data_IF_899484182083
#
_entry.id   IF_899484182083
#
_cell.length_a   1.000
_cell.length_b   1.000
_cell.length_c   1.000
_cell.angle_alpha   90.00
_cell.angle_beta   90.00
_cell.angle_gamma   90.00
#
_symmetry.space_group_name_H-M   'P 1'
#
loop_
_entity.id
_entity.type
_entity.pdbx_description
1 polymer ?
#
# COMPACT_ATOMS: atom_id res chain seq x y z
N UNK A 1 -3.80 14.79 -18.98
CA UNK A 1 -4.53 14.70 -18.24
C UNK A 1 -4.52 14.29 -17.04
N UNK A 2 -5.57 14.63 -16.79
CA UNK A 2 -5.75 14.24 -15.13
C UNK A 2 -5.30 13.03 -14.86
N UNK A 3 -4.57 12.41 -15.12
CA UNK A 3 -4.42 10.89 -14.41
C UNK A 3 -4.40 10.83 -12.72
N UNK A 4 -4.11 12.00 -12.20
CA UNK A 4 -3.98 12.03 -10.99
C UNK A 4 -4.94 12.22 -10.32
N UNK A 5 -5.02 11.80 -8.73
CA UNK A 5 -6.07 11.64 -8.01
C UNK A 5 -6.09 12.07 -6.66
N UNK A 6 -6.56 12.91 -6.22
CA UNK A 6 -5.62 13.64 -4.89
C UNK A 6 -4.66 13.44 -4.51
N UNK A 7 -3.57 13.36 -5.31
CA UNK A 7 -2.22 13.03 -5.26
C UNK A 7 -1.83 11.82 -5.39
N UNK A 8 -2.83 11.07 -5.91
CA UNK A 8 -2.50 9.54 -6.50
C UNK A 8 -2.64 9.38 -7.47
N UNK A 9 -2.19 8.69 -8.05
CA UNK A 9 -1.70 8.26 -9.33
C UNK A 9 -3.00 7.84 -10.15
N UNK A 10 -4.21 7.21 -9.43
CA UNK A 10 -5.22 6.74 -9.77
C UNK A 10 -6.63 6.93 -8.94
N UNK A 11 -7.56 6.49 -9.04
CA UNK A 11 -9.11 6.74 -8.71
C UNK A 11 -8.98 5.23 -7.47
N UNK A 12 -8.45 4.21 -8.09
CA UNK A 12 -7.88 2.59 -7.76
C UNK A 12 -7.26 2.84 -6.28
N UNK A 13 -6.09 3.77 -6.80
CA UNK A 13 -4.90 3.77 -5.48
C UNK A 13 -5.24 4.48 -4.81
N UNK A 14 -5.97 5.54 -4.80
CA UNK A 14 -6.52 6.52 -3.85
C UNK A 14 -7.72 5.65 -3.08
N UNK A 15 -8.76 4.89 -3.63
CA UNK A 15 -9.15 4.39 -2.74
C UNK A 15 -8.97 3.31 -2.26
N UNK A 16 -7.86 2.22 -2.53
CA UNK A 16 -7.99 1.17 -1.79
C UNK A 16 -6.55 1.82 -0.62
N UNK A 17 -6.12 3.20 -0.63
CA UNK A 17 -5.40 3.75 0.54
C UNK A 17 -6.56 4.17 1.25
N UNK A 18 -7.58 4.67 1.31
CA UNK A 18 -8.37 5.28 2.10
C UNK A 18 -9.16 4.34 2.84
N UNK A 19 -9.50 3.45 2.45
CA UNK A 19 -9.78 2.33 3.33
C UNK A 19 -8.49 1.30 4.23
N UNK A 20 -7.29 1.63 3.52
CA UNK A 20 -6.25 1.25 4.99
C UNK A 20 -6.68 2.23 5.91
N UNK A 21 -6.56 3.50 5.44
CA UNK A 21 -6.63 4.95 6.73
C UNK A 21 -7.38 4.34 7.16
N UNK A 22 -8.81 4.25 6.80
CA UNK A 22 -9.89 3.81 7.90
C UNK A 22 -9.96 2.66 8.56
N UNK A 23 -9.10 2.02 8.47
CA UNK A 23 -8.92 0.54 8.99
C UNK A 23 -7.50 1.26 10.11
N UNK A 24 -8.03 0.93 11.42
CA UNK A 24 -6.46 1.43 12.56
C UNK A 24 -5.85 0.41 12.34
N UNK A 25 -6.80 -0.60 12.17
CA UNK A 25 -5.63 -1.90 12.19
C UNK A 25 -4.63 -2.48 11.68
N UNK A 26 -5.38 -2.67 10.67
CA UNK A 26 -4.48 -2.74 9.22
C UNK A 26 -3.37 -1.62 8.91
N UNK A 27 -3.84 -0.73 9.02
CA UNK A 27 -2.77 0.49 8.92
C UNK A 27 -1.54 0.46 10.00
N UNK A 28 -1.45 0.49 10.76
CA UNK A 28 -0.58 -0.12 11.99
C UNK A 28 0.00 -1.76 11.56
N UNK A 29 -0.57 -2.38 10.69
CA UNK A 29 -0.42 -3.39 10.59
C UNK A 29 0.90 -3.42 9.67
N UNK A 30 0.21 -3.01 8.54
CA UNK A 30 1.35 -2.69 7.52
C UNK A 30 2.71 -1.51 8.12
N UNK A 31 1.79 -0.62 8.78
CA UNK A 31 3.34 0.01 9.61
C UNK A 31 4.68 -0.45 10.07
N UNK A 32 3.70 -1.57 10.61
CA UNK A 32 4.78 -2.71 11.72
C UNK A 32 5.64 -3.25 10.60
N UNK A 33 5.39 -4.19 9.45
CA UNK A 33 5.97 -4.42 8.68
C UNK A 33 6.37 -3.94 7.85
N UNK A 34 6.58 -2.59 7.59
CA UNK A 34 7.35 -1.31 6.85
C UNK A 34 8.51 -1.34 8.03
N UNK A 35 8.47 -1.46 9.26
CA UNK A 35 9.23 -1.16 10.42
C UNK A 35 10.10 -2.05 10.44
N UNK A 36 9.62 -3.01 10.03
CA UNK A 36 10.62 -4.69 10.42
C UNK A 36 11.02 -4.82 9.43
N UNK A 37 10.77 -4.28 7.70
CA UNK A 37 11.54 -4.46 6.66
C UNK A 37 12.77 -3.41 6.61
N UNK A 38 12.83 -2.74 7.43
CA UNK A 38 13.88 -1.01 7.47
C UNK A 38 15.25 -1.90 8.52
N UNK A 39 14.59 -3.26 9.41
CA UNK A 39 15.71 -3.70 10.25
C UNK A 39 16.84 -4.89 9.64
N UNK A 40 16.34 -5.50 8.55
CA UNK A 40 17.38 -6.16 7.67
C UNK A 40 17.49 -5.59 6.00
N UNK A 41 17.04 -4.49 5.94
CA UNK A 41 17.28 -4.07 4.80
C UNK A 41 17.75 -2.23 4.63
N UNK A 42 18.48 -2.00 3.66
CA UNK A 42 19.03 -0.23 3.86
C UNK A 42 18.41 0.34 2.61
N UNK A 43 17.99 -0.65 1.41
CA UNK A 43 17.80 0.10 0.23
C UNK A 43 16.58 0.43 0.34
N UNK A 44 15.73 1.74 0.28
CA UNK A 44 14.26 1.99 0.11
C UNK A 44 13.57 1.75 -0.80
N UNK A 45 14.00 1.54 -1.94
CA UNK A 45 13.10 0.50 -3.25
C UNK A 45 13.09 -0.99 -3.03
N UNK A 46 13.68 -1.29 -2.34
CA UNK A 46 14.27 -2.56 -2.12
C UNK A 46 12.87 -2.80 -0.91
N UNK A 47 12.85 -1.79 -0.20
CA UNK A 47 11.82 -1.72 1.06
C UNK A 47 10.37 -1.92 0.54
N UNK A 48 10.57 -0.67 -0.17
CA UNK A 48 9.27 0.06 -0.67
C UNK A 48 8.67 -1.09 -1.56
N UNK A 49 9.50 -2.39 -2.53
CA UNK A 49 8.57 -3.38 -3.15
C UNK A 49 8.45 -4.30 -2.37
N UNK A 50 8.95 -5.05 -1.09
CA UNK A 50 8.54 -5.91 -0.30
C UNK A 50 7.50 -5.79 0.36
N UNK A 51 7.51 -4.25 0.57
CA UNK A 51 5.80 -4.02 1.49
C UNK A 51 5.10 -3.71 0.55
N UNK A 52 5.20 -3.18 -0.89
CA UNK A 52 3.98 -3.52 -2.11
C UNK A 52 3.49 -4.80 -1.64
N UNK A 53 4.51 -5.63 -1.96
CA UNK A 53 4.01 -7.42 -2.08
C UNK A 53 3.35 -7.72 -0.89
N UNK A 54 3.38 -7.23 0.19
CA UNK A 54 2.60 -7.53 1.39
C UNK A 54 1.35 -6.81 1.64
N UNK A 55 1.49 -5.67 0.77
CA UNK A 55 0.05 -5.08 0.98
C UNK A 55 -0.94 -5.65 -0.06
N UNK A 56 -0.20 -6.12 -1.45
CA UNK A 56 -0.99 -6.83 -1.95
C UNK A 56 -1.44 -8.02 -1.63
N UNK A 57 -0.68 -8.93 -0.87
CA UNK A 57 -0.78 -9.92 -0.71
C UNK A 57 -1.99 -9.70 0.57
N UNK A 58 -2.21 -8.65 1.31
CA UNK A 58 -3.88 -8.33 2.54
C UNK A 58 -4.74 -8.24 1.42
N UNK A 59 -4.64 -7.45 0.27
CA UNK A 59 -5.44 -7.10 -0.24
C UNK A 59 -6.53 -8.21 -0.96
N UNK A 60 -5.32 -9.33 -1.31
CA UNK A 60 -6.05 -10.59 -1.95
C UNK A 60 -6.39 -11.51 -1.04
N UNK A 61 -5.94 -11.38 0.03
CA UNK A 61 -6.80 -12.09 1.27
C UNK A 61 -8.03 -11.85 1.66
N UNK A 62 -8.13 -10.31 1.35
CA UNK A 62 -9.69 -9.89 1.58
C UNK A 62 -10.60 -9.96 0.44
N UNK A 63 -9.91 -10.32 -0.70
CA UNK A 63 -10.74 -10.42 -1.97
C UNK A 63 -11.90 -11.27 -2.00
N UNK A 64 -13.35 -11.16 -1.76
CA UNK A 64 -14.35 -11.97 -1.77
C UNK A 64 -14.24 -13.26 -3.20
N UNK A 65 -14.79 -14.21 -2.75
CA UNK A 65 -14.86 -15.01 -4.09
C UNK A 65 -16.48 -14.68 -4.67
N UNK A 66 -16.26 -14.34 -5.96
CA UNK A 66 -17.20 -14.11 -6.77
C UNK A 66 -17.80 -15.03 -8.09
N UNK A 67 -19.11 -15.08 -8.60
CA UNK A 67 -19.26 -16.27 -9.10
C UNK A 67 -18.74 -14.77 -10.98
N UNK A 68 -18.41 -16.20 -11.55
CA UNK A 68 -17.63 -14.89 -13.07
C UNK A 68 -18.39 -14.38 -13.70
N UNK A 69 -18.72 -13.13 -13.91
CA UNK A 69 -19.68 -12.21 -14.65
C UNK A 69 -19.16 -11.18 -14.17
N UNK A 70 -20.37 -9.96 -14.43
CA UNK A 70 -19.71 -8.32 -14.51
C UNK A 70 -19.57 -8.07 -13.15
N UNK A 71 -19.62 -7.92 -12.12
CA UNK A 71 -18.99 -7.76 -10.61
C UNK A 71 -17.50 -8.63 -10.63
N UNK A 72 -17.51 -9.78 -11.10
CA UNK A 72 -16.21 -9.89 -10.84
C UNK A 72 -15.14 -9.48 -11.95
N UNK A 73 -15.81 -9.15 -13.09
CA UNK A 73 -14.73 -8.71 -14.24
C UNK A 73 -14.38 -6.90 -13.25
N UNK A 74 -15.36 -6.66 -13.18
CA UNK A 74 -14.98 -4.98 -12.38
C UNK A 74 -13.84 -5.02 -11.25
N UNK A 75 -14.23 -6.03 -10.23
CA UNK A 75 -13.20 -6.00 -8.86
C UNK A 75 -11.85 -6.28 -9.20
N UNK A 76 -11.76 -7.66 -10.60
CA UNK A 76 -10.36 -7.78 -10.98
C UNK A 76 -10.22 -6.74 -11.67
N UNK A 77 -10.96 -6.07 -12.44
CA UNK A 77 -10.33 -4.44 -13.60
C UNK A 77 -9.69 -3.60 -12.08
N UNK A 78 -10.52 -3.35 -11.15
CA UNK A 78 -10.04 -2.35 -10.45
C UNK A 78 -8.91 -2.54 -9.49
N UNK A 79 -8.75 -4.14 -8.87
CA UNK A 79 -7.87 -4.39 -8.66
C UNK A 79 -6.62 -4.27 -9.52
N UNK A 80 -6.49 -4.33 -10.55
CA UNK A 80 -5.44 -4.17 -10.99
C UNK A 80 -5.09 -2.97 -11.46
N UNK A 81 -5.46 -2.24 -11.04
CA UNK A 81 -4.99 -0.81 -11.51
C UNK A 81 -4.76 0.07 -10.25
N UNK A 82 -4.53 -0.57 -9.09
CA UNK A 82 -4.23 -0.50 -7.64
C UNK A 82 -2.83 -0.45 -7.62
N UNK A 83 -1.97 0.97 -7.99
CA UNK A 83 -0.42 0.77 -7.49
C UNK A 83 0.39 0.85 -5.95
N UNK A 84 0.20 -0.09 -5.77
CA UNK A 84 0.63 -0.71 -4.50
C UNK A 84 2.08 -0.49 -4.21
N UNK A 85 2.94 -0.33 -5.07
CA UNK A 85 3.92 0.62 -4.70
C UNK A 85 3.81 2.07 -4.39
N UNK A 86 3.32 2.87 -4.80
CA UNK A 86 3.11 4.00 -4.58
C UNK A 86 2.24 4.29 -3.26
N UNK A 87 1.44 3.15 -2.53
CA UNK A 87 0.71 3.15 -1.26
C UNK A 87 2.15 3.07 -0.86
N UNK A 88 3.34 1.81 -0.77
CA UNK A 88 3.96 1.53 -0.06
C UNK A 88 4.71 1.94 0.01
N UNK A 89 5.45 3.09 -0.57
CA UNK A 89 6.17 4.51 -0.63
C UNK A 89 5.70 4.97 -0.01
N UNK A 90 4.54 5.52 0.88
CA UNK A 90 4.00 6.46 1.33
C UNK A 90 4.57 5.91 2.79
N UNK A 91 4.39 4.83 3.07
CA UNK A 91 5.14 3.85 4.49
C UNK A 91 6.32 3.93 4.75
N UNK A 92 6.65 4.01 3.62
CA UNK A 92 8.69 3.43 3.56
C UNK A 92 9.10 4.91 4.02
N UNK A 93 8.73 5.89 3.27
CA UNK A 93 9.21 7.76 3.55
C UNK A 93 8.81 7.84 4.97
N UNK A 94 7.46 7.47 5.26
CA UNK A 94 6.80 7.71 6.74
C UNK A 94 8.03 6.86 7.74
N UNK A 95 8.70 6.27 7.79
CA UNK A 95 9.26 5.68 8.58
C UNK A 95 10.35 5.91 8.57
N UNK A 96 11.22 6.08 7.08
CA UNK A 96 12.41 6.70 7.04
C UNK A 96 12.43 8.21 7.67
N UNK A 97 11.47 9.00 7.58
CA UNK A 97 11.54 9.72 8.50
C UNK A 97 11.84 9.87 10.05
N UNK A 98 10.94 8.96 10.64
CA UNK A 98 10.63 8.41 11.67
C UNK A 98 12.04 8.42 11.86
N UNK A 99 12.85 7.49 11.48
CA UNK A 99 14.19 7.23 12.07
C UNK A 99 14.94 8.14 11.93
N UNK A 100 15.30 8.91 10.65
CA UNK A 100 15.96 10.26 10.56
C UNK A 100 15.81 11.02 12.30
N UNK A 101 15.04 11.19 12.36
CA UNK A 101 14.51 12.30 13.67
C UNK A 101 14.54 11.75 14.45
N UNK A 102 14.97 10.19 15.01
CA UNK A 102 15.45 9.64 15.87
C UNK A 102 17.11 9.95 16.00
N UNK A 103 17.53 9.61 14.79
CA UNK A 103 18.92 9.80 14.88
C UNK A 103 19.51 11.45 14.69
N UNK A 104 18.59 12.39 14.79
CA UNK A 104 18.80 13.68 14.60
C UNK A 104 19.14 13.82 15.98
N UNK A 105 19.05 13.27 17.03
CA UNK A 105 18.75 13.65 18.57
C UNK A 105 20.04 13.32 18.91
#
# INVERSE_FOLDING_TARGET
MGTKYNGWSNYETWNANLWIDNDWQLSEHIALITCDFFSSHEDLDKITGLVAERINDLFLDFMPELEPGFFSDVMNASFREVNFWEIARHYVEAEAETLASFQGE
#
